data_IF_270645606404
#
_entry.id   IF_270645606404
#
_cell.length_a   1.000
_cell.length_b   1.000
_cell.length_c   1.000
_cell.angle_alpha   90.00
_cell.angle_beta   90.00
_cell.angle_gamma   90.00
#
_symmetry.space_group_name_H-M   'P 1'
#
loop_
_entity.id
_entity.type
_entity.pdbx_description
1 polymer ?
#
# COMPACT_ATOMS: atom_id res chain seq x y z
N UNK A 1 13.01 2.92 24.30
CA UNK A 1 12.28 3.85 23.09
C UNK A 1 11.50 4.42 23.92
N UNK A 2 11.45 5.80 23.70
CA UNK A 2 9.90 6.87 24.19
C UNK A 2 9.67 7.31 22.89
N UNK A 3 8.22 7.10 22.76
CA UNK A 3 7.02 7.83 21.86
C UNK A 3 6.27 9.14 22.18
N UNK A 4 6.15 9.85 21.30
CA UNK A 4 5.53 11.21 21.88
C UNK A 4 4.54 11.29 20.31
N UNK A 5 3.48 11.65 20.44
CA UNK A 5 2.54 12.53 19.56
C UNK A 5 2.67 14.42 19.85
N UNK A 6 3.19 14.89 18.94
CA UNK A 6 2.56 16.45 18.86
C UNK A 6 0.93 16.65 18.61
N UNK A 7 1.01 18.17 19.15
CA UNK A 7 -0.10 19.27 18.81
C UNK A 7 -0.20 19.48 17.32
N UNK A 8 0.61 19.36 16.53
CA UNK A 8 0.97 19.52 15.38
C UNK A 8 1.35 18.06 14.68
N UNK A 9 0.28 17.37 15.19
CA UNK A 9 0.10 15.88 14.55
C UNK A 9 1.42 15.32 14.10
N UNK A 10 2.39 14.72 14.63
CA UNK A 10 4.05 14.79 14.61
C UNK A 10 4.40 13.61 15.55
N UNK A 11 4.91 12.16 14.95
CA UNK A 11 5.17 11.11 15.64
C UNK A 11 6.72 11.34 16.14
N UNK A 12 7.31 11.44 16.94
CA UNK A 12 8.27 11.67 17.18
C UNK A 12 9.01 10.24 18.19
N UNK A 13 9.90 9.99 17.59
CA UNK A 13 10.15 8.56 18.21
C UNK A 13 12.16 8.77 19.00
N UNK A 14 12.03 8.83 19.91
CA UNK A 14 13.33 8.63 20.83
C UNK A 14 13.99 7.21 21.08
N UNK A 15 15.74 7.18 20.28
CA UNK A 15 15.93 5.88 20.86
C UNK A 15 17.53 6.23 21.01
N UNK A 16 17.48 5.14 22.13
CA UNK A 16 18.88 4.94 22.54
C UNK A 16 19.53 4.25 21.25
N UNK A 17 20.50 4.44 20.85
CA UNK A 17 21.58 3.47 19.70
C UNK A 17 22.76 3.25 20.23
N UNK A 18 22.91 2.21 20.40
CA UNK A 18 24.55 1.89 20.88
C UNK A 18 25.07 0.73 19.42
N UNK A 19 26.28 1.45 18.68
CA UNK A 19 26.59 0.46 18.03
C UNK A 19 28.45 0.18 18.44
N UNK A 20 28.53 -0.94 18.17
CA UNK A 20 30.10 -1.40 18.39
C UNK A 20 30.10 -2.56 17.14
N UNK A 21 31.49 -2.49 16.58
CA UNK A 21 32.01 -3.01 15.29
C UNK A 21 33.11 -2.68 14.93
N UNK A 22 34.21 -3.44 14.13
CA UNK A 22 35.52 -3.31 13.87
C UNK A 22 35.27 -2.84 12.28
N UNK A 23 34.64 -1.74 12.02
CA UNK A 23 34.90 -1.15 10.76
C UNK A 23 36.37 -0.86 10.02
N UNK A 24 37.03 -1.31 8.78
CA UNK A 24 37.87 -1.11 7.77
C UNK A 24 37.82 0.56 7.43
N UNK A 25 38.47 1.61 8.11
CA UNK A 25 38.17 3.20 7.71
C UNK A 25 39.59 3.48 8.05
N UNK A 26 39.82 4.49 6.49
CA UNK A 26 41.29 4.57 6.56
C UNK A 26 40.99 5.97 5.72
N UNK A 27 41.97 7.08 6.68
CA UNK A 27 41.96 8.21 6.78
C UNK A 27 43.38 8.72 6.79
N UNK A 28 43.50 9.27 5.43
CA UNK A 28 44.85 9.94 4.87
C UNK A 28 44.92 11.32 5.45
N UNK A 29 45.80 11.45 6.45
CA UNK A 29 46.10 12.76 7.34
C UNK A 29 47.55 13.42 6.84
N UNK A 30 47.48 14.35 6.94
CA UNK A 30 48.29 15.45 5.98
C UNK A 30 48.62 16.97 6.83
N UNK A 31 49.42 16.38 7.48
CA UNK A 31 50.48 17.78 9.41
C UNK A 31 51.49 18.12 8.94
N UNK A 32 51.92 19.23 8.75
CA UNK A 32 53.74 19.82 8.90
C UNK A 32 54.10 19.10 7.84
N UNK A 33 53.70 18.88 6.72
CA UNK A 33 54.32 17.94 5.41
C UNK A 33 54.40 16.89 5.45
N UNK A 34 54.21 16.09 6.89
CA UNK A 34 53.58 14.61 6.90
C UNK A 34 52.62 13.84 6.08
N UNK A 35 52.60 13.03 5.72
CA UNK A 35 51.51 12.12 5.74
C UNK A 35 51.47 10.89 5.76
N UNK A 36 50.31 10.26 6.20
CA UNK A 36 50.34 9.29 7.22
C UNK A 36 48.69 8.77 6.64
N UNK A 37 48.74 7.33 7.24
CA UNK A 37 47.48 6.77 6.68
C UNK A 37 46.91 6.36 7.85
N UNK A 38 45.71 7.02 8.94
CA UNK A 38 45.29 6.31 9.84
C UNK A 38 44.67 5.39 9.69
N UNK A 39 43.86 4.33 10.15
CA UNK A 39 43.56 3.24 10.71
C UNK A 39 42.36 3.50 11.33
N UNK A 40 41.50 3.90 11.06
CA UNK A 40 40.06 3.68 12.85
C UNK A 40 39.61 1.83 12.92
N UNK A 41 39.31 1.41 13.96
CA UNK A 41 39.49 0.24 14.13
C UNK A 41 38.43 0.11 15.74
N UNK A 42 37.65 -1.05 16.26
CA UNK A 42 36.95 -1.10 17.15
C UNK A 42 35.94 0.20 17.36
N UNK A 43 35.14 0.34 16.81
CA UNK A 43 34.22 1.77 16.65
C UNK A 43 33.26 1.49 17.35
N UNK A 44 32.98 2.17 18.51
CA UNK A 44 31.89 2.23 19.24
C UNK A 44 31.42 3.58 19.43
N UNK A 45 29.49 3.60 19.29
CA UNK A 45 28.79 4.95 18.97
C UNK A 45 28.01 4.65 20.19
N UNK A 46 27.60 5.35 20.99
CA UNK A 46 26.64 6.33 21.93
C UNK A 46 25.47 6.75 21.81
N UNK A 47 24.15 7.10 21.09
CA UNK A 47 23.94 8.10 20.42
C UNK A 47 22.61 8.29 21.09
N UNK A 48 21.76 8.90 20.87
CA UNK A 48 20.47 9.33 21.10
C UNK A 48 19.70 9.94 20.19
N UNK A 49 19.45 9.59 19.01
CA UNK A 49 18.58 10.03 17.93
C UNK A 49 16.98 10.31 18.03
N UNK A 50 16.64 11.16 17.91
CA UNK A 50 15.33 11.70 17.71
C UNK A 50 14.72 12.21 16.37
N UNK A 51 14.09 10.80 15.94
CA UNK A 51 12.90 10.55 14.54
C UNK A 51 11.88 11.36 14.54
N UNK A 52 11.44 12.02 13.50
CA UNK A 52 10.36 12.91 13.47
C UNK A 52 10.54 12.19 12.19
N UNK A 53 8.36 11.60 12.26
CA UNK A 53 7.79 11.41 11.32
C UNK A 53 6.61 12.73 10.88
N UNK A 54 6.97 13.31 9.59
CA UNK A 54 6.18 14.45 9.40
C UNK A 54 6.14 14.57 8.25
N UNK A 55 5.09 15.67 7.48
CA UNK A 55 3.52 15.60 7.79
C UNK A 55 3.28 14.10 7.74
N UNK A 56 1.93 13.59 8.97
CA UNK A 56 1.53 12.59 8.85
C UNK A 56 0.45 12.85 7.91
N UNK A 57 0.15 11.85 6.95
CA UNK A 57 -0.77 11.82 5.58
C UNK A 57 -1.81 10.45 5.57
N UNK A 58 -3.13 10.05 5.13
CA UNK A 58 -3.95 9.54 5.55
C UNK A 58 -3.74 8.48 4.44
N UNK A 59 -2.13 8.00 4.03
CA UNK A 59 -1.70 7.21 2.33
C UNK A 59 -1.11 6.41 3.20
N UNK A 60 -0.77 5.33 3.41
CA UNK A 60 0.38 4.68 3.43
C UNK A 60 1.95 4.74 3.19
N UNK A 61 2.84 5.30 3.87
CA UNK A 61 3.00 4.53 4.96
C UNK A 61 2.54 5.54 6.38
N UNK A 62 1.43 6.39 5.92
CA UNK A 62 1.01 7.46 6.68
C UNK A 62 1.92 8.57 7.70
N UNK A 63 2.91 9.15 6.47
CA UNK A 63 3.59 9.71 6.79
C UNK A 63 4.92 10.34 5.74
N UNK A 64 5.09 11.32 5.27
CA UNK A 64 5.94 12.04 3.91
C UNK A 64 7.24 12.02 4.02
N UNK A 65 7.69 12.40 5.16
CA UNK A 65 9.05 12.63 5.83
C UNK A 65 10.00 11.73 6.90
N UNK A 66 10.88 11.30 6.97
CA UNK A 66 11.58 10.98 8.43
C UNK A 66 13.01 11.87 8.92
N UNK A 67 12.28 12.62 9.62
CA UNK A 67 13.58 13.53 10.29
C UNK A 67 14.69 12.94 11.34
N UNK A 68 15.86 12.93 10.90
CA UNK A 68 16.70 12.92 12.21
C UNK A 68 17.71 13.38 12.90
N UNK A 69 17.77 13.83 14.17
CA UNK A 69 18.41 14.65 15.05
C UNK A 69 19.02 14.07 15.94
N UNK A 70 20.31 14.45 16.19
CA UNK A 70 20.83 14.02 17.56
C UNK A 70 20.63 15.23 18.66
N UNK A 71 19.94 14.94 19.66
CA UNK A 71 19.40 15.64 20.85
C UNK A 71 21.08 15.97 21.53
N UNK A 72 21.80 15.41 21.70
CA UNK A 72 23.06 15.53 22.43
C UNK A 72 24.75 14.62 21.65
N UNK A 73 25.50 15.53 22.14
CA UNK A 73 26.46 15.28 21.76
C UNK A 73 26.74 13.37 21.65
N UNK A 74 26.93 12.93 20.27
CA UNK A 74 27.41 11.45 20.77
C UNK A 74 28.62 11.17 21.03
N UNK A 75 28.86 9.73 21.98
CA UNK A 75 29.77 9.59 22.31
C UNK A 75 30.41 8.64 21.72
N UNK A 76 31.39 8.91 20.61
CA UNK A 76 32.46 8.04 20.06
C UNK A 76 33.58 7.59 20.54
N UNK A 77 33.94 6.55 20.51
CA UNK A 77 35.16 5.67 21.61
C UNK A 77 35.72 5.14 20.12
N UNK A 78 36.61 4.69 19.73
CA UNK A 78 37.58 3.97 18.62
C UNK A 78 39.34 3.78 19.06
N UNK A 79 39.28 2.92 18.02
CA UNK A 79 40.92 2.54 18.19
C UNK A 79 41.64 3.25 17.31
N UNK A 80 42.68 2.99 17.03
CA UNK A 80 43.66 3.95 15.84
C UNK A 80 44.64 3.35 15.59
N UNK A 81 45.06 2.70 14.47
CA UNK A 81 46.21 1.89 13.78
C UNK A 81 46.70 2.86 13.03
N UNK A 82 48.47 3.62 12.44
CA UNK A 82 48.73 3.99 11.88
C UNK A 82 49.78 2.69 10.68
N UNK A 83 49.07 3.14 9.63
CA UNK A 83 49.69 2.11 8.53
C UNK A 83 51.38 2.86 8.34
N UNK A 84 52.24 2.09 8.42
CA UNK A 84 53.45 2.08 8.01
C UNK A 84 54.71 3.11 8.74
N UNK A 85 53.65 3.39 10.24
CA UNK A 85 54.85 4.05 11.30
C UNK A 85 53.75 3.96 12.70
N UNK A 86 54.98 3.98 14.27
CA UNK A 86 54.10 4.18 15.29
C UNK A 86 53.32 5.20 15.91
N UNK A 87 52.26 5.14 16.13
CA UNK A 87 51.57 6.38 16.38
C UNK A 87 51.89 7.06 17.32
N UNK A 88 52.34 6.19 18.35
CA UNK A 88 53.05 6.71 19.66
C UNK A 88 54.49 7.34 19.31
N UNK A 89 54.58 7.39 18.31
CA UNK A 89 56.01 8.33 17.80
C UNK A 89 55.48 9.97 17.09
N UNK A 90 53.95 9.90 17.26
CA UNK A 90 53.29 11.16 16.52
C UNK A 90 52.26 11.69 17.75
N UNK A 91 53.02 12.41 18.85
CA UNK A 91 52.63 13.39 20.06
C UNK A 91 51.28 14.46 19.63
N UNK A 92 49.98 13.98 20.22
CA UNK A 92 48.51 14.81 20.08
C UNK A 92 48.19 14.25 18.78
N UNK A 93 48.55 12.99 17.70
CA UNK A 93 47.82 12.72 16.78
C UNK A 93 46.89 12.25 16.77
N UNK A 94 46.55 11.46 17.50
CA UNK A 94 45.46 10.59 18.91
C UNK A 94 44.65 11.58 19.03
N UNK A 95 44.81 12.67 19.79
CA UNK A 95 43.84 13.69 20.50
C UNK A 95 43.14 14.46 19.08
N UNK A 96 43.72 14.52 18.21
CA UNK A 96 43.51 15.44 17.21
C UNK A 96 42.41 14.66 16.14
N UNK A 97 42.91 13.76 16.22
CA UNK A 97 42.02 12.67 15.46
C UNK A 97 40.88 12.66 15.99
N UNK A 98 40.55 12.20 17.33
CA UNK A 98 39.74 12.19 18.06
C UNK A 98 38.74 13.06 18.15
N UNK A 99 39.16 14.64 18.80
CA UNK A 99 38.85 16.07 18.26
C UNK A 99 37.83 15.95 17.03
N UNK A 100 38.76 15.97 15.86
CA UNK A 100 37.90 16.14 14.50
C UNK A 100 36.94 15.34 14.38
N UNK A 101 37.04 13.82 14.44
CA UNK A 101 36.13 12.75 14.43
C UNK A 101 34.57 12.97 15.73
N UNK A 102 34.65 13.50 16.66
CA UNK A 102 34.06 13.47 17.05
C UNK A 102 33.22 15.08 16.96
N UNK A 103 33.87 16.18 16.43
CA UNK A 103 32.72 17.40 16.03
C UNK A 103 32.40 17.34 14.89
N UNK A 104 32.91 16.53 13.96
CA UNK A 104 32.11 16.38 12.46
C UNK A 104 31.30 15.50 13.06
N UNK A 105 30.69 14.39 13.35
CA UNK A 105 29.79 13.43 13.64
C UNK A 105 29.04 14.10 14.40
N UNK A 106 29.29 14.87 15.83
CA UNK A 106 28.40 15.96 16.36
C UNK A 106 27.77 16.85 15.82
N UNK A 107 28.35 17.67 14.77
CA UNK A 107 28.18 19.09 13.41
C UNK A 107 27.29 18.48 12.29
N UNK A 108 27.01 17.00 12.08
CA UNK A 108 26.10 16.83 11.10
C UNK A 108 25.07 16.88 11.38
N UNK A 109 24.57 16.41 12.68
CA UNK A 109 23.49 15.85 12.76
C UNK A 109 22.49 16.52 14.44
N UNK A 110 23.65 17.27 14.88
CA UNK A 110 22.92 18.25 16.38
C UNK A 110 21.98 18.60 16.00
N UNK A 111 20.65 18.68 16.78
CA UNK A 111 19.58 19.29 16.42
C UNK A 111 20.42 20.95 17.01
N UNK A 112 19.86 21.77 15.83
CA UNK A 112 18.74 22.12 14.75
C UNK A 112 18.64 21.18 13.85
N UNK A 113 20.18 20.93 13.10
CA UNK A 113 20.32 19.95 12.04
C UNK A 113 19.67 18.83 12.06
N UNK A 114 19.31 18.25 10.85
CA UNK A 114 18.55 17.23 10.69
C UNK A 114 19.08 16.48 9.63
N UNK A 115 19.11 15.53 9.32
CA UNK A 115 18.60 14.58 8.07
C UNK A 115 18.05 13.99 8.21
N UNK A 116 16.95 14.80 6.54
CA UNK A 116 15.50 14.65 5.74
C UNK A 116 15.72 13.26 5.29
N UNK A 117 14.79 12.33 4.65
CA UNK A 117 14.24 11.58 3.92
C UNK A 117 13.26 11.56 3.77
N UNK A 118 12.99 12.28 2.09
CA UNK A 118 11.61 12.22 2.14
C UNK A 118 11.07 10.45 1.62
N UNK A 119 10.39 10.41 1.56
CA UNK A 119 9.45 8.98 1.78
C UNK A 119 8.51 9.40 0.36
N UNK A 120 7.33 10.41 0.40
CA UNK A 120 6.78 10.37 -0.53
C UNK A 120 6.31 11.98 -0.60
N UNK A 121 5.71 12.63 -1.71
CA UNK A 121 5.54 13.99 -1.82
C UNK A 121 4.53 14.14 -1.17
N UNK A 122 4.44 15.22 -0.04
CA UNK A 122 3.18 15.53 0.91
C UNK A 122 2.10 15.75 -0.60
N UNK A 123 2.25 16.44 -0.95
CA UNK A 123 0.99 17.07 -1.80
C UNK A 123 -0.03 16.55 -2.04
N UNK A 124 0.77 15.56 -2.85
CA UNK A 124 0.72 13.87 -3.35
C UNK A 124 -0.14 13.01 -2.36
N UNK A 125 0.84 12.73 -1.29
CA UNK A 125 -0.24 12.21 -0.58
C UNK A 125 -1.77 12.39 0.16
N UNK A 126 -1.57 14.13 0.11
CA UNK A 126 -2.63 14.99 0.78
C UNK A 126 -4.03 15.18 -0.39
N UNK A 127 -3.41 14.71 -1.58
CA UNK A 127 -4.48 14.91 -2.95
C UNK A 127 -5.51 14.37 -2.82
N UNK A 128 -7.46 14.73 -2.61
CA UNK A 128 -8.17 13.86 -2.29
C UNK A 128 -8.92 13.37 -3.44
N UNK A 129 -9.29 12.57 -3.52
CA UNK A 129 -10.08 11.65 -4.30
C UNK A 129 -11.34 12.26 -4.92
N UNK A 130 -11.57 12.72 -6.60
CA UNK A 130 -11.81 13.73 -7.23
C UNK A 130 -13.10 12.95 -7.78
N UNK A 131 -12.98 11.98 -7.95
CA UNK A 131 -14.48 10.87 -9.09
C UNK A 131 -13.92 9.61 -9.16
N UNK A 132 -14.40 8.76 -9.74
CA UNK A 132 -14.59 7.09 -9.54
C UNK A 132 -14.42 7.05 -11.39
N UNK A 133 -13.51 6.27 -12.02
CA UNK A 133 -13.66 5.91 -13.29
C UNK A 133 -13.87 4.25 -13.39
N UNK A 134 -14.43 4.04 -13.96
CA UNK A 134 -15.27 2.36 -14.09
C UNK A 134 -14.95 2.08 -15.54
N UNK A 135 -13.98 1.37 -15.37
CA UNK A 135 -13.44 0.19 -16.68
C UNK A 135 -14.32 -1.19 -16.88
N UNK A 136 -14.78 -1.08 -17.71
CA UNK A 136 -15.39 -2.24 -18.80
C UNK A 136 -14.65 -3.32 -19.78
N UNK A 137 -13.40 -4.25 -19.31
CA UNK A 137 -13.05 -4.60 -20.12
C UNK A 137 -13.59 -5.51 -21.20
N UNK A 138 -14.64 -5.31 -22.45
CA UNK A 138 -15.12 -6.01 -23.03
C UNK A 138 -14.45 -6.76 -23.86
N UNK A 139 -13.91 -6.93 -25.08
CA UNK A 139 -12.71 -7.87 -25.92
C UNK A 139 -11.67 -7.64 -26.70
N UNK A 140 -10.68 -8.19 -26.96
CA UNK A 140 -10.36 -8.18 -27.76
C UNK A 140 -10.31 -8.69 -29.29
N UNK A 141 -9.67 -8.06 -30.23
CA UNK A 141 -10.24 -8.61 -31.94
C UNK A 141 -8.66 -8.78 -32.20
N UNK A 142 -8.12 -9.75 -32.82
CA UNK A 142 -7.49 -10.33 -33.72
C UNK A 142 -6.33 -10.04 -33.38
N UNK A 143 -5.60 -10.24 -32.51
CA UNK A 143 -4.49 -10.59 -31.11
C UNK A 143 -3.60 -11.17 -32.44
N UNK A 144 -2.65 -10.61 -32.27
CA UNK A 144 -1.23 -11.11 -32.85
C UNK A 144 -0.70 -12.37 -32.13
N UNK A 145 -0.91 -12.88 -32.87
CA UNK A 145 0.01 -14.55 -32.23
C UNK A 145 1.25 -14.63 -31.56
N UNK A 146 1.54 -14.59 -30.54
CA UNK A 146 2.98 -14.53 -30.10
C UNK A 146 3.71 -15.64 -30.29
N UNK A 147 3.32 -17.19 -29.98
CA UNK A 147 3.41 -18.79 -30.32
C UNK A 147 3.65 -19.05 -31.50
N UNK A 148 4.76 -19.25 -31.88
CA UNK A 148 4.90 -20.61 -33.13
C UNK A 148 3.95 -21.43 -33.15
N UNK A 149 4.51 -22.23 -31.61
CA UNK A 149 3.27 -23.66 -31.79
C UNK A 149 2.48 -24.05 -31.09
N UNK A 150 1.76 -22.73 -29.98
CA UNK A 150 0.44 -22.88 -29.31
C UNK A 150 -0.60 -21.82 -29.78
N UNK A 151 -1.68 -21.72 -28.89
CA UNK A 151 -2.64 -20.55 -29.01
C UNK A 151 -2.31 -19.67 -28.18
N UNK A 152 -2.43 -18.77 -27.82
CA UNK A 152 -2.64 -17.55 -26.79
C UNK A 152 -3.85 -17.46 -25.88
N UNK A 153 -2.93 -17.39 -24.55
CA UNK A 153 -4.21 -17.50 -23.50
C UNK A 153 -4.40 -15.57 -23.08
N UNK A 154 -4.99 -14.72 -23.51
CA UNK A 154 -4.71 -13.39 -23.33
C UNK A 154 -5.60 -13.02 -21.92
N UNK A 155 -4.62 -11.97 -21.79
CA UNK A 155 -5.44 -11.16 -20.44
C UNK A 155 -4.97 -9.92 -20.33
N UNK A 156 -5.75 -8.81 -19.51
CA UNK A 156 -5.37 -7.31 -19.97
C UNK A 156 -5.05 -7.03 -18.48
N UNK A 157 -4.15 -6.56 -18.14
CA UNK A 157 -3.24 -5.48 -17.10
C UNK A 157 -3.77 -3.89 -17.29
N UNK A 158 -4.76 -3.29 -16.46
CA UNK A 158 -4.99 -2.20 -16.12
C UNK A 158 -4.49 -1.35 -15.45
N UNK A 159 -3.87 -0.55 -15.52
CA UNK A 159 -3.59 0.78 -14.06
C UNK A 159 -3.76 2.19 -14.51
N UNK A 160 -4.13 3.18 -13.70
CA UNK A 160 -3.81 4.38 -13.74
C UNK A 160 -2.83 4.83 -13.45
N UNK A 161 -2.23 5.90 -14.00
CA UNK A 161 -1.01 6.42 -13.80
C UNK A 161 -0.84 6.90 -12.48
N UNK A 162 -0.47 6.12 -11.61
CA UNK A 162 -0.13 6.47 -10.92
C UNK A 162 1.16 5.45 -10.00
N UNK A 163 2.44 5.66 -9.40
CA UNK A 163 3.23 4.53 -9.85
C UNK A 163 3.54 3.79 -8.64
N UNK A 164 2.37 4.08 -7.22
CA UNK A 164 2.29 3.69 -6.15
C UNK A 164 0.80 2.74 -6.14
N UNK A 165 -0.21 2.83 -7.42
CA UNK A 165 -1.44 1.94 -7.33
C UNK A 165 -0.58 0.72 -7.90
N UNK A 166 -1.28 -0.36 -7.24
CA UNK A 166 -1.65 -1.83 -7.75
C UNK A 166 -2.34 -1.86 -9.16
N UNK A 167 -2.08 -2.69 -10.14
CA UNK A 167 -2.02 -2.83 -11.20
C UNK A 167 -3.73 -3.69 -10.82
N UNK A 168 -4.79 -4.03 -11.65
CA UNK A 168 -5.77 -4.57 -11.75
C UNK A 168 -5.34 -5.57 -12.81
N UNK A 169 -6.21 -6.86 -13.21
CA UNK A 169 -6.19 -7.61 -14.22
C UNK A 169 -7.14 -8.29 -14.88
N UNK A 170 -7.48 -8.59 -15.63
CA UNK A 170 -8.87 -9.70 -16.24
C UNK A 170 -8.21 -11.35 -15.90
N UNK A 171 -9.53 -12.05 -16.70
CA UNK A 171 -9.63 -13.24 -15.98
C UNK A 171 -8.63 -13.88 -17.26
N UNK A 172 -7.73 -14.97 -17.42
CA UNK A 172 -7.07 -15.21 -18.95
C UNK A 172 -7.63 -16.11 -19.31
N UNK A 173 -8.27 -16.08 -20.90
CA UNK A 173 -8.85 -16.68 -22.65
C UNK A 173 -8.23 -17.16 -22.30
N UNK A 174 -8.52 -18.85 -22.30
CA UNK A 174 -7.42 -19.91 -22.85
C UNK A 174 -7.52 -19.87 -24.69
N UNK A 175 -6.50 -19.93 -25.23
CA UNK A 175 -6.95 -20.45 -26.96
C UNK A 175 -7.23 -19.49 -27.66
N UNK A 176 -7.31 -18.35 -27.37
CA UNK A 176 -7.87 -17.44 -28.76
C UNK A 176 -7.51 -16.17 -28.67
N UNK A 177 -7.56 -15.49 -29.95
CA UNK A 177 -6.87 -14.20 -30.12
C UNK A 177 -8.44 -13.49 -30.34
N UNK A 178 -9.25 -13.65 -29.98
CA UNK A 178 -10.17 -12.59 -30.01
C UNK A 178 -10.89 -12.94 -28.89
N UNK A 179 -10.67 -13.12 -27.03
CA UNK A 179 -10.95 -13.10 -26.56
C UNK A 179 -12.29 -11.94 -25.85
N UNK A 180 -13.53 -12.48 -25.27
CA UNK A 180 -14.55 -11.51 -24.35
C UNK A 180 -14.06 -12.08 -22.69
N UNK A 181 -13.96 -10.68 -22.13
CA UNK A 181 -14.04 -10.89 -20.73
C UNK A 181 -15.11 -10.13 -20.30
N UNK A 182 -15.50 -8.97 -20.29
CA UNK A 182 -16.58 -8.28 -20.23
C UNK A 182 -16.70 -8.20 -18.60
N UNK A 183 -15.99 -7.56 -18.17
CA UNK A 183 -15.24 -7.46 -16.72
C UNK A 183 -14.56 -6.25 -16.32
N UNK A 184 -15.32 -5.38 -15.13
CA UNK A 184 -15.45 -4.33 -14.48
C UNK A 184 -14.27 -3.94 -13.63
N UNK A 185 -13.85 -2.95 -13.36
CA UNK A 185 -13.00 -2.66 -12.71
C UNK A 185 -13.08 -0.56 -12.41
N UNK A 186 -12.86 -0.59 -11.08
CA UNK A 186 -12.95 0.70 -10.50
C UNK A 186 -11.89 1.12 -9.92
N UNK A 187 -11.42 2.71 -10.53
CA UNK A 187 -9.96 3.02 -10.11
C UNK A 187 -10.53 4.26 -9.25
N UNK A 188 -10.07 5.17 -8.46
CA UNK A 188 -9.71 6.28 -7.55
C UNK A 188 -9.52 7.54 -8.51
N UNK A 189 -9.74 8.15 -8.99
CA UNK A 189 -9.50 9.50 -9.52
C UNK A 189 -8.95 10.87 -8.73
N UNK A 190 -7.86 11.25 -8.55
CA UNK A 190 -7.02 12.20 -7.76
C UNK A 190 -6.50 13.46 -8.95
N UNK A 191 -6.55 13.19 -10.15
CA UNK A 191 -6.02 14.82 -10.89
C UNK A 191 -6.56 13.96 -12.45
N UNK A 192 -7.44 14.45 -13.12
CA UNK A 192 -8.33 13.53 -14.03
C UNK A 192 -7.37 14.00 -15.52
N UNK A 193 -6.75 15.48 -15.14
CA UNK A 193 -6.07 16.23 -15.82
C UNK A 193 -4.45 15.48 -16.68
N UNK A 194 -4.25 14.98 -15.71
CA UNK A 194 -2.92 14.77 -15.91
C UNK A 194 -3.12 12.88 -15.84
N UNK A 195 -3.75 12.18 -15.27
CA UNK A 195 -4.11 11.15 -15.32
C UNK A 195 -4.40 9.76 -16.49
N UNK A 196 -3.59 9.00 -16.31
CA UNK A 196 -3.76 7.94 -17.91
C UNK A 196 -3.83 6.82 -17.05
N UNK A 197 -5.11 5.94 -18.05
CA UNK A 197 -5.37 4.67 -18.06
C UNK A 197 -4.22 3.75 -19.14
N UNK A 198 -3.26 3.14 -18.22
CA UNK A 198 -2.44 2.37 -18.81
C UNK A 198 -3.17 1.38 -19.63
N UNK A 199 -3.23 0.57 -20.60
CA UNK A 199 -3.54 -1.10 -20.86
C UNK A 199 -2.54 -1.85 -21.62
N UNK A 200 -2.44 -2.72 -20.92
CA UNK A 200 -1.53 -3.84 -21.21
C UNK A 200 -1.84 -5.32 -21.48
N UNK A 201 -1.94 -5.96 -23.02
CA UNK A 201 -2.02 -6.72 -22.66
C UNK A 201 -1.42 -8.00 -23.02
N UNK A 202 -1.45 -9.01 -22.35
CA UNK A 202 -0.25 -10.09 -22.14
C UNK A 202 -0.64 -11.84 -22.50
N UNK A 203 0.18 -12.29 -22.95
CA UNK A 203 -0.15 -13.62 -23.05
C UNK A 203 0.32 -14.59 -22.32
N UNK A 204 -0.13 -15.30 -21.55
CA UNK A 204 -0.06 -16.16 -20.10
C UNK A 204 0.67 -17.22 -20.68
N UNK A 205 1.60 -17.39 -20.12
CA UNK A 205 2.49 -18.42 -19.97
C UNK A 205 2.74 -19.36 -18.64
N UNK A 206 2.80 -20.19 -18.49
CA UNK A 206 2.68 -21.51 -17.75
C UNK A 206 4.10 -21.28 -17.24
N UNK A 207 5.22 -21.66 -18.14
CA UNK A 207 6.18 -21.45 -17.30
C UNK A 207 7.32 -20.50 -18.78
N UNK A 208 7.83 -19.39 -17.65
CA UNK A 208 8.74 -18.30 -18.02
C UNK A 208 7.69 -17.43 -17.65
N UNK A 209 8.21 -15.77 -18.47
CA UNK A 209 7.40 -14.79 -18.50
C UNK A 209 6.69 -14.40 -19.46
N UNK A 210 5.59 -14.08 -19.11
CA UNK A 210 4.10 -13.31 -19.98
C UNK A 210 4.55 -12.55 -20.77
N UNK A 211 4.33 -12.93 -22.27
CA UNK A 211 4.62 -12.32 -23.12
C UNK A 211 3.79 -11.05 -23.33
N UNK A 212 4.16 -9.85 -23.84
CA UNK A 212 3.50 -8.57 -24.35
C UNK A 212 3.22 -8.58 -25.44
N UNK A 213 1.91 -8.59 -25.70
CA UNK A 213 0.50 -8.58 -26.52
C UNK A 213 0.96 -7.25 -27.48
N UNK A 214 0.32 -6.24 -26.46
CA UNK A 214 0.22 -5.00 -27.02
C UNK A 214 0.06 -3.74 -25.94
N UNK A 215 0.13 -2.48 -26.15
CA UNK A 215 -0.48 -1.80 -24.87
C UNK A 215 -1.23 -0.27 -25.97
N UNK A 216 -2.00 0.22 -24.97
CA UNK A 216 -2.07 1.37 -25.59
C UNK A 216 -2.73 2.18 -24.07
N UNK A 217 -3.07 3.33 -24.16
CA UNK A 217 -3.29 4.43 -22.99
C UNK A 217 -3.89 5.23 -23.10
N UNK A 218 -5.36 5.64 -22.37
CA UNK A 218 -6.34 6.42 -22.80
C UNK A 218 -6.26 7.99 -21.06
N UNK A 219 -5.63 8.65 -22.11
CA UNK A 219 -6.04 9.72 -20.77
C UNK A 219 -7.21 10.37 -20.28
N UNK A 220 -7.27 10.21 -19.12
CA UNK A 220 -8.56 10.82 -18.43
C UNK A 220 -9.42 12.16 -18.94
N UNK A 221 -8.61 13.18 -19.03
CA UNK A 221 -9.38 14.59 -19.65
C UNK A 221 -9.59 14.16 -21.05
N UNK A 222 -9.04 13.46 -22.04
CA UNK A 222 -10.47 13.06 -22.98
C UNK A 222 -11.77 12.09 -22.81
N UNK A 223 -12.04 11.67 -21.76
CA UNK A 223 -13.49 11.50 -21.20
C UNK A 223 -14.16 12.51 -20.70
N UNK A 224 -15.59 12.22 -21.03
CA UNK A 224 -16.81 13.57 -20.53
C UNK A 224 -16.97 13.26 -19.63
N UNK A 225 -17.39 13.25 -18.06
CA UNK A 225 -17.98 13.30 -17.18
C UNK A 225 -19.27 12.63 -17.61
N UNK A 226 -19.70 11.77 -16.13
CA UNK A 226 -20.65 10.77 -16.50
C UNK A 226 -21.20 10.46 -17.85
N UNK A 227 -20.99 10.13 -18.82
CA UNK A 227 -20.65 9.67 -20.52
C UNK A 227 -19.54 8.68 -20.93
N UNK A 228 -21.09 7.25 -20.34
CA UNK A 228 -20.33 6.33 -21.12
C UNK A 228 -19.64 6.53 -22.60
N UNK A 229 -18.63 5.66 -22.27
CA UNK A 229 -17.53 5.99 -23.85
C UNK A 229 -16.73 4.80 -23.77
N UNK A 230 -17.50 4.13 -25.20
CA UNK A 230 -17.07 2.68 -25.54
C UNK A 230 -15.97 3.21 -26.77
N UNK A 231 -14.90 2.69 -26.52
CA UNK A 231 -13.50 2.69 -27.39
C UNK A 231 -13.02 1.50 -28.01
N UNK A 232 -12.45 1.85 -29.35
CA UNK A 232 -11.52 0.51 -29.91
C UNK A 232 -10.20 0.95 -30.11
N UNK A 233 -9.72 0.33 -29.39
CA UNK A 233 -8.09 0.93 -29.30
C UNK A 233 -6.82 -0.40 -30.10
N UNK A 234 -6.23 0.06 -31.29
CA UNK A 234 -5.64 -0.32 -31.78
C UNK A 234 -4.32 -0.65 -30.91
N UNK A 235 -3.70 -2.10 -30.74
CA UNK A 235 -2.89 -2.11 -29.63
C UNK A 235 -1.28 -2.02 -30.88
N UNK A 236 -0.48 -1.07 -29.73
CA UNK A 236 0.83 -0.76 -29.83
C UNK A 236 1.98 -1.65 -29.76
N UNK A 237 3.17 -1.55 -30.10
CA UNK A 237 4.21 -2.50 -29.27
C UNK A 237 4.91 -1.49 -28.46
N UNK A 238 4.98 0.21 -28.92
CA UNK A 238 5.15 1.38 -27.65
C UNK A 238 4.58 2.34 -28.23
N UNK A 239 4.60 3.14 -27.15
CA UNK A 239 3.91 4.37 -27.08
C UNK A 239 5.08 5.30 -27.87
N UNK A 240 5.61 5.40 -27.91
CA UNK A 240 6.45 6.32 -29.03
C UNK A 240 6.03 6.41 -30.24
N UNK A 241 5.66 8.14 -30.43
CA UNK A 241 4.93 8.55 -31.56
C UNK A 241 6.07 7.65 -33.17
N UNK A 242 5.35 7.62 -33.99
CA UNK A 242 5.87 7.01 -35.10
C UNK A 242 7.08 5.73 -35.25
N UNK A 243 7.28 5.29 -33.99
CA UNK A 243 7.78 3.94 -33.52
C UNK A 243 7.64 2.58 -35.19
N UNK A 244 8.44 2.46 -35.71
CA UNK A 244 7.74 1.62 -37.22
C UNK A 244 7.51 0.63 -36.63
N UNK A 245 7.25 -0.07 -35.92
CA UNK A 245 7.31 -1.50 -34.74
C UNK A 245 5.98 -1.48 -34.66
N UNK A 246 5.00 0.05 -34.57
CA UNK A 246 3.94 0.05 -34.47
C UNK A 246 2.94 0.10 -35.90
N UNK A 247 3.63 0.08 -36.73
CA UNK A 247 3.13 -0.51 -38.00
C UNK A 247 2.16 -1.40 -38.25
N UNK A 248 3.15 -2.40 -37.86
CA UNK A 248 2.34 -3.82 -37.75
C UNK A 248 1.49 -3.99 -36.61
N UNK A 249 0.12 -4.21 -37.13
CA UNK A 249 -0.83 -4.33 -36.21
C UNK A 249 -0.97 -5.83 -35.24
N UNK A 250 -1.50 -4.95 -34.06
CA UNK A 250 -1.32 -6.20 -32.96
C UNK A 250 -2.13 -6.80 -32.22
N UNK A 251 -3.78 -6.65 -33.13
CA UNK A 251 -4.99 -6.47 -32.62
C UNK A 251 -5.62 -5.32 -31.75
N UNK A 252 -7.00 -5.21 -31.41
CA UNK A 252 -7.75 -3.98 -31.12
C UNK A 252 -8.08 -4.64 -29.66
N UNK A 253 -8.55 -3.70 -29.02
CA UNK A 253 -8.95 -3.89 -27.37
C UNK A 253 -10.57 -2.77 -27.49
N UNK A 254 -10.94 -3.54 -27.01
CA UNK A 254 -12.91 -2.58 -27.10
C UNK A 254 -12.84 -2.85 -25.45
N UNK A 255 -13.12 -1.21 -25.00
CA UNK A 255 -13.18 -0.79 -23.36
C UNK A 255 -14.39 0.25 -23.43
N UNK A 256 -14.98 0.06 -22.45
CA UNK A 256 -16.30 0.82 -22.08
C UNK A 256 -15.70 1.68 -20.79
N UNK A 257 -15.79 2.67 -20.91
CA UNK A 257 -15.42 3.37 -19.90
C UNK A 257 -16.45 4.62 -19.17
N UNK A 258 -16.62 4.75 -18.22
CA UNK A 258 -17.72 6.06 -17.43
C UNK A 258 -16.87 6.95 -16.16
N UNK A 259 -16.19 8.13 -16.12
CA UNK A 259 -15.83 8.71 -15.08
C UNK A 259 -17.12 9.65 -14.29
N UNK A 260 -17.01 9.36 -13.47
CA UNK A 260 -17.68 10.04 -12.65
C UNK A 260 -17.65 10.91 -11.21
N UNK A 261 -17.06 12.36 -12.00
CA UNK A 261 -16.35 12.99 -10.71
C UNK A 261 -17.27 13.06 -9.33
N UNK A 262 -17.02 13.66 -8.29
CA UNK A 262 -17.59 13.53 -6.95
C UNK A 262 -17.82 15.33 -7.05
N UNK A 263 -18.84 15.49 -6.51
CA UNK A 263 -19.59 16.72 -6.78
C UNK A 263 -18.93 17.32 -5.44
N UNK A 264 -18.15 18.99 -5.49
CA UNK A 264 -17.66 19.76 -4.57
C UNK A 264 -18.48 20.13 -3.72
N UNK A 265 -19.71 20.38 -3.53
CA UNK A 265 -20.81 20.13 -2.40
C UNK A 265 -21.33 18.83 -1.93
N UNK A 266 -20.85 17.72 -1.98
CA UNK A 266 -20.80 16.64 -1.74
C UNK A 266 -19.87 16.27 -0.99
N UNK A 267 -18.52 16.55 -1.68
CA UNK A 267 -17.23 16.39 -0.66
C UNK A 267 -16.77 17.54 0.11
N UNK A 268 -17.51 18.92 0.37
CA UNK A 268 -17.24 19.85 1.14
C UNK A 268 -18.13 19.00 2.71
N UNK A 269 -19.30 18.80 2.37
CA UNK A 269 -20.05 18.31 3.22
C UNK A 269 -19.19 16.54 4.00
N UNK A 270 -18.91 15.84 2.61
CA UNK A 270 -18.12 14.30 3.18
C UNK A 270 -16.83 14.48 3.75
N UNK A 271 -16.28 16.09 3.80
CA UNK A 271 -15.18 16.27 4.48
C UNK A 271 -15.10 17.24 6.02
N UNK A 272 -16.61 18.10 6.44
CA UNK A 272 -17.01 17.80 7.29
C UNK A 272 -17.35 16.11 7.80
N UNK A 273 -17.93 15.37 7.02
CA UNK A 273 -18.71 14.28 7.58
C UNK A 273 -17.79 13.20 7.79
N UNK A 274 -16.52 12.90 6.88
CA UNK A 274 -15.65 11.86 6.84
C UNK A 274 -15.16 11.57 8.15
N UNK A 275 -15.47 12.79 9.36
CA UNK A 275 -15.26 12.49 11.12
C UNK A 275 -16.79 12.23 11.87
N UNK A 276 -17.69 12.67 11.02
CA UNK A 276 -18.95 12.25 11.36
C UNK A 276 -19.61 10.90 11.06
N UNK A 277 -19.35 9.91 11.12
CA UNK A 277 -20.30 8.73 11.30
C UNK A 277 -21.80 9.18 11.17
N UNK A 278 -22.78 8.71 10.76
CA UNK A 278 -23.94 8.66 10.17
C UNK A 278 -24.52 8.95 12.09
N UNK A 279 -25.31 9.39 12.77
CA UNK A 279 -26.25 9.02 13.55
C UNK A 279 -26.77 7.80 13.84
N UNK A 280 -26.75 6.59 14.73
CA UNK A 280 -27.48 5.79 15.13
C UNK A 280 -29.49 5.75 14.57
N UNK A 281 -29.86 5.08 14.23
CA UNK A 281 -31.29 4.99 13.93
C UNK A 281 -32.59 5.71 15.03
N UNK A 282 -33.14 6.17 15.15
CA UNK A 282 -33.94 6.70 16.32
C UNK A 282 -34.42 5.04 16.87
N UNK A 283 -34.34 4.98 18.11
CA UNK A 283 -34.40 3.85 18.94
C UNK A 283 -33.30 3.46 19.47
N UNK A 284 -32.27 3.60 19.24
CA UNK A 284 -30.75 3.50 19.87
C UNK A 284 -31.18 3.73 20.95
N UNK A 285 -30.45 2.88 22.39
CA UNK A 285 -30.23 3.10 23.70
C UNK A 285 -29.70 3.86 24.03
N UNK A 286 -29.74 4.86 25.37
CA UNK A 286 -29.01 6.10 25.14
C UNK A 286 -28.00 5.40 26.28
N UNK A 287 -26.46 6.06 25.53
CA UNK A 287 -25.41 5.73 26.19
C UNK A 287 -24.64 4.62 25.23
N UNK A 288 -25.94 4.30 24.36
CA UNK A 288 -24.95 3.30 23.76
C UNK A 288 -25.13 3.74 22.04
N UNK A 289 -24.78 2.39 21.08
CA UNK A 289 -24.42 2.91 20.06
C UNK A 289 -24.67 1.79 18.61
N UNK A 290 -24.59 2.14 17.00
CA UNK A 290 -24.81 0.92 16.50
C UNK A 290 -23.22 0.84 15.82
N UNK A 291 -22.75 -0.46 15.80
CA UNK A 291 -21.90 -0.92 15.33
C UNK A 291 -21.72 -1.44 13.76
N UNK A 292 -21.43 -0.47 12.95
CA UNK A 292 -21.70 -1.63 11.20
C UNK A 292 -20.17 -1.66 10.64
N UNK A 293 -20.53 -2.92 9.84
CA UNK A 293 -19.37 -3.64 9.62
C UNK A 293 -19.81 -3.84 7.96
N UNK A 294 -19.14 -4.08 7.06
CA UNK A 294 -18.93 -4.11 5.52
C UNK A 294 -17.58 -4.73 5.65
N UNK A 295 -18.08 -5.65 4.83
CA UNK A 295 -17.09 -6.80 4.57
C UNK A 295 -17.37 -6.97 3.10
N UNK A 296 -16.37 -6.10 1.99
CA UNK A 296 -15.69 -6.13 1.00
C UNK A 296 -14.97 -6.89 0.47
N UNK A 297 -14.28 -7.22 0.57
CA UNK A 297 -13.66 -8.08 -0.89
C UNK A 297 -12.54 -9.65 0.27
N UNK A 298 -12.68 -10.60 -0.35
CA UNK A 298 -11.22 -11.24 0.09
C UNK A 298 -10.51 -11.24 -1.13
N UNK A 299 -9.15 -11.49 -1.04
CA UNK A 299 -8.40 -12.20 -1.80
C UNK A 299 -7.47 -13.12 -1.37
N UNK A 300 -6.69 -14.19 -2.92
CA UNK A 300 -5.58 -14.82 -2.14
C UNK A 300 -6.45 -16.42 -1.41
N UNK A 301 -7.88 -16.60 -1.35
CA UNK A 301 -8.13 -17.51 -0.44
C UNK A 301 -8.02 -19.04 -1.21
N UNK A 302 -7.93 -19.79 -0.05
CA UNK A 302 -6.97 -21.24 -0.83
C UNK A 302 -7.61 -22.20 0.68
N UNK A 303 -9.13 -22.72 -0.31
CA UNK A 303 -9.23 -24.30 0.12
C UNK A 303 -8.90 -25.51 -0.17
N UNK A 304 -8.85 -26.59 0.39
CA UNK A 304 -8.10 -27.65 0.45
C UNK A 304 -9.17 -28.23 -0.81
N UNK A 305 -10.01 -28.28 -0.71
CA UNK A 305 -11.12 -29.37 -1.76
C UNK A 305 -11.91 -28.22 -2.40
N UNK A 306 -12.28 -27.15 -2.26
CA UNK A 306 -13.33 -26.05 -2.80
C UNK A 306 -12.95 -24.77 -2.09
N UNK A 307 -13.25 -23.73 -3.08
CA UNK A 307 -13.46 -22.04 -2.77
C UNK A 307 -14.40 -21.30 -3.11
N UNK A 308 -15.61 -22.48 -2.32
CA UNK A 308 -16.69 -21.35 -1.52
C UNK A 308 -17.19 -20.56 -1.06
N UNK A 309 -16.46 -19.11 -0.96
CA UNK A 309 -16.20 -18.49 0.12
C UNK A 309 -17.45 -17.56 0.74
N UNK A 310 -17.88 -17.89 1.69
CA UNK A 310 -18.60 -16.69 2.72
C UNK A 310 -17.41 -16.21 3.71
N UNK A 311 -17.74 -15.31 4.33
CA UNK A 311 -17.54 -14.58 5.50
C UNK A 311 -18.25 -14.98 6.58
N UNK A 312 -18.14 -14.98 7.92
CA UNK A 312 -18.87 -15.02 9.39
C UNK A 312 -18.57 -13.99 10.30
N UNK A 313 -19.16 -13.37 10.67
CA UNK A 313 -19.00 -12.54 11.91
C UNK A 313 -19.89 -13.04 12.75
N UNK A 314 -18.47 -13.25 13.45
CA UNK A 314 -19.28 -13.50 15.32
C UNK A 314 -18.72 -12.49 16.56
N UNK A 315 -19.65 -12.00 17.30
CA UNK A 315 -19.87 -10.74 17.96
C UNK A 315 -20.64 -11.18 18.85
N UNK A 316 -20.79 -10.90 20.39
CA UNK A 316 -21.49 -11.00 21.52
C UNK A 316 -22.34 -12.14 21.67
N UNK A 317 -21.79 -13.38 21.07
CA UNK A 317 -22.83 -14.72 20.85
C UNK A 317 -23.68 -14.70 19.82
N UNK A 318 -23.95 -12.99 18.72
CA UNK A 318 -24.31 -13.41 17.67
C UNK A 318 -23.27 -13.87 16.30
N UNK A 319 -24.39 -14.66 15.39
CA UNK A 319 -23.67 -14.96 14.33
C UNK A 319 -24.12 -13.95 12.80
N UNK A 320 -23.64 -13.28 12.05
CA UNK A 320 -23.69 -12.79 10.84
C UNK A 320 -22.93 -13.51 9.65
N UNK A 321 -23.85 -13.26 8.75
CA UNK A 321 -22.62 -14.28 7.41
C UNK A 321 -22.87 -13.37 6.13
N UNK A 322 -22.23 -13.48 4.89
CA UNK A 322 -22.11 -12.69 3.67
C UNK A 322 -22.88 -13.91 3.04
N UNK A 323 -23.23 -13.38 1.20
CA UNK A 323 -23.68 -14.86 0.93
C UNK A 323 -22.44 -15.21 0.24
N UNK A 324 -23.06 -17.07 -0.22
CA UNK A 324 -22.18 -17.97 -0.46
C UNK A 324 -21.64 -17.57 -1.94
N UNK A 325 -20.23 -16.99 -2.26
CA UNK A 325 -19.82 -16.87 -3.68
C UNK A 325 -19.29 -18.58 -4.42
N UNK A 326 -19.29 -18.23 -5.51
CA UNK A 326 -19.08 -20.29 -5.68
C UNK A 326 -17.88 -20.03 -6.77
N UNK A 327 -16.74 -20.83 -6.42
CA UNK A 327 -15.23 -21.02 -6.86
C UNK A 327 -14.79 -19.72 -7.22
N UNK A 328 -14.36 -18.77 -5.98
CA UNK A 328 -13.67 -18.06 -6.15
C UNK A 328 -12.92 -17.52 -5.34
N UNK A 329 -11.20 -17.27 -5.34
CA UNK A 329 -10.44 -17.06 -4.33
C UNK A 329 -10.17 -15.34 -4.22
N UNK A 330 -10.99 -14.75 -5.12
CA UNK A 330 -11.12 -13.36 -4.62
C UNK A 330 -12.52 -12.80 -4.48
N UNK A 331 -12.87 -13.30 -3.53
CA UNK A 331 -14.74 -12.74 -3.63
C UNK A 331 -15.17 -11.12 -3.55
N UNK A 332 -16.08 -10.48 -3.76
CA UNK A 332 -16.59 -9.64 -3.26
C UNK A 332 -18.05 -9.36 -3.46
N UNK A 333 -18.19 -8.93 -1.83
CA UNK A 333 -19.74 -9.63 -1.28
C UNK A 333 -19.96 -7.82 -1.29
N UNK A 334 -19.59 -6.92 -0.62
CA UNK A 334 -20.14 -6.09 -0.11
C UNK A 334 -21.19 -5.52 0.59
N UNK A 335 -20.79 -6.82 1.53
CA UNK A 335 -21.99 -6.65 2.12
C UNK A 335 -21.92 -6.07 3.79
N UNK A 336 -23.12 -5.29 3.65
CA UNK A 336 -23.21 -4.55 5.65
C UNK A 336 -23.85 -4.92 6.82
N UNK A 337 -23.44 -4.99 7.95
CA UNK A 337 -24.19 -6.17 8.63
C UNK A 337 -24.88 -4.55 10.32
N UNK A 338 -25.35 -5.00 10.64
CA UNK A 338 -25.60 -3.88 11.82
C UNK A 338 -25.44 -4.21 13.24
N UNK A 339 -24.78 -4.04 14.43
CA UNK A 339 -25.59 -4.46 15.70
C UNK A 339 -25.75 -3.30 16.58
N UNK A 340 -26.96 -3.00 17.02
CA UNK A 340 -27.19 -2.41 17.76
C UNK A 340 -26.82 -2.62 19.50
N UNK A 341 -25.96 -1.67 20.09
CA UNK A 341 -25.60 -1.89 21.82
C UNK A 341 -26.06 -0.64 22.55
N UNK A 342 -25.83 -1.59 23.96
CA UNK A 342 -26.66 -0.70 24.53
C UNK A 342 -25.01 0.11 25.06
N UNK A 343 -24.12 -0.55 24.92
CA UNK A 343 -22.86 0.55 25.28
C UNK A 343 -21.60 0.03 24.19
N UNK A 344 -20.66 1.21 24.05
CA UNK A 344 -19.43 1.05 23.62
C UNK A 344 -18.35 0.00 23.84
N UNK A 345 -18.16 -1.20 22.78
CA UNK A 345 -17.48 -2.36 22.77
C UNK A 345 -16.14 -1.76 23.04
N UNK A 346 -15.76 -0.97 23.63
CA UNK A 346 -14.43 -0.59 24.00
C UNK A 346 -13.17 -1.89 24.45
N UNK A 347 -14.30 -2.82 24.85
CA UNK A 347 -13.25 -4.11 25.38
C UNK A 347 -13.24 -5.62 24.77
N UNK A 348 -13.86 -5.25 23.50
CA UNK A 348 -14.31 -6.32 23.08
C UNK A 348 -13.73 -6.90 21.99
N UNK A 349 -13.69 -7.80 21.26
CA UNK A 349 -13.61 -8.47 19.87
C UNK A 349 -14.06 -8.52 19.15
N UNK A 350 -14.19 -8.71 17.68
CA UNK A 350 -14.93 -9.19 16.70
C UNK A 350 -14.12 -10.07 15.92
N UNK A 351 -14.94 -11.56 15.75
CA UNK A 351 -13.88 -12.71 15.31
C UNK A 351 -14.57 -12.83 13.67
N UNK A 352 -13.89 -12.53 12.94
CA UNK A 352 -14.40 -12.74 11.39
C UNK A 352 -13.68 -14.12 10.59
N UNK A 353 -14.68 -15.21 10.37
CA UNK A 353 -13.93 -16.11 9.68
C UNK A 353 -14.06 -16.45 8.40
N UNK A 354 -13.80 -16.43 7.53
CA UNK A 354 -13.74 -16.66 5.79
C UNK A 354 -13.83 -18.38 5.46
N UNK A 355 -15.28 -18.65 5.07
CA UNK A 355 -15.05 -20.39 5.25
C UNK A 355 -15.63 -20.55 4.08
N UNK A 356 -15.43 -21.88 3.30
CA UNK A 356 -15.65 -22.69 2.25
C UNK A 356 -16.99 -23.47 2.33
N UNK A 357 -18.05 -23.40 1.55
CA UNK A 357 -19.25 -24.55 2.07
C UNK A 357 -19.79 -25.25 0.54
N UNK A 358 -19.62 -26.40 0.76
CA UNK A 358 -19.60 -27.38 -0.83
C UNK A 358 -21.45 -27.43 -0.60
N UNK A 359 -22.10 -27.87 -2.04
CA UNK A 359 -23.68 -28.73 -1.78
C UNK A 359 -23.24 -30.21 -2.05
N UNK A 360 -21.72 -30.75 -2.25
CA UNK A 360 -21.54 -31.75 -2.31
C UNK A 360 -21.35 -32.81 -0.78
N UNK A 361 -22.19 -33.62 -1.15
CA UNK A 361 -22.16 -34.68 0.15
C UNK A 361 -20.58 -34.67 0.81
N UNK A 362 -19.67 -34.94 -0.08
CA UNK A 362 -18.11 -35.62 -0.36
C UNK A 362 -17.26 -34.47 0.51
N UNK A 363 -17.41 -33.33 0.81
CA UNK A 363 -16.94 -32.13 0.77
C UNK A 363 -17.54 -31.40 2.09
N UNK A 364 -16.95 -31.24 3.27
CA UNK A 364 -17.26 -30.98 4.57
C UNK A 364 -17.05 -29.49 4.30
N UNK A 365 -17.95 -28.45 4.91
CA UNK A 365 -16.94 -26.79 5.27
C UNK A 365 -15.94 -26.72 5.49
N UNK A 366 -15.36 -25.81 5.06
CA UNK A 366 -13.72 -26.12 5.51
C UNK A 366 -13.09 -24.62 5.76
N UNK A 367 -12.45 -23.90 6.52
CA UNK A 367 -11.81 -22.82 7.02
C UNK A 367 -10.96 -22.03 6.04
N UNK A 368 -10.97 -21.05 5.58
CA UNK A 368 -10.25 -20.70 4.55
C UNK A 368 -9.20 -19.32 5.74
N UNK A 369 -9.79 -19.24 6.53
CA UNK A 369 -8.70 -18.42 7.39
C UNK A 369 -9.71 -17.20 8.35
N UNK A 370 -9.19 -16.82 9.42
CA UNK A 370 -9.65 -16.00 10.17
C UNK A 370 -9.04 -14.67 11.10
N UNK A 371 -10.05 -13.27 11.21
CA UNK A 371 -9.48 -12.16 11.90
C UNK A 371 -10.04 -12.04 12.99
N UNK A 372 -9.52 -11.84 14.17
CA UNK A 372 -9.86 -11.28 15.17
C UNK A 372 -9.37 -9.83 15.19
N UNK A 373 -10.69 -8.69 15.53
CA UNK A 373 -10.35 -7.33 15.55
C UNK A 373 -10.51 -6.59 16.62
N UNK A 374 -9.77 -6.14 17.30
CA UNK A 374 -10.22 -4.93 18.82
C UNK A 374 -11.35 -3.88 18.44
N UNK A 375 -12.32 -3.77 19.01
CA UNK A 375 -13.35 -2.96 18.32
C UNK A 375 -12.83 -1.71 19.31
N UNK A 376 -12.09 -1.39 20.71
CA UNK A 376 -11.39 -0.39 21.14
C UNK A 376 -11.11 0.87 19.79
N UNK A 377 -10.45 0.39 18.79
CA UNK A 377 -9.48 1.11 18.03
C UNK A 377 -10.58 1.64 16.79
N UNK A 378 -12.42 1.67 16.89
CA UNK A 378 -13.24 1.78 15.89
C UNK A 378 -13.64 2.65 16.66
N UNK A 379 -13.55 2.26 18.23
CA UNK A 379 -14.59 3.26 19.29
C UNK A 379 -13.60 4.76 19.60
N UNK A 380 -12.47 4.38 19.15
CA UNK A 380 -11.51 5.72 18.83
C UNK A 380 -11.57 6.32 18.10
N UNK A 381 -11.71 6.24 17.02
CA UNK A 381 -11.53 6.55 15.49
C UNK A 381 -12.46 6.67 15.03
N UNK A 382 -13.71 6.19 15.51
CA UNK A 382 -15.19 5.93 14.96
C UNK A 382 -15.42 5.58 13.37
N UNK A 383 -14.54 5.37 12.81
CA UNK A 383 -14.22 4.40 11.30
C UNK A 383 -12.79 3.89 11.35
N UNK A 384 -13.08 2.80 10.63
CA UNK A 384 -11.72 1.78 10.34
C UNK A 384 -11.95 1.09 9.02
N UNK A 385 -11.23 0.81 8.26
CA UNK A 385 -11.27 0.53 6.81
C UNK A 385 -9.96 0.15 6.28
N UNK A 386 -9.80 -1.18 6.81
CA UNK A 386 -8.09 -2.12 6.54
C UNK A 386 -8.61 -4.08 5.80
N UNK A 387 -7.09 -3.76 5.61
CA UNK A 387 -6.72 -5.35 4.57
C UNK A 387 -6.35 -6.31 5.93
N UNK A 388 -7.06 -7.36 6.35
CA UNK A 388 -6.33 -7.73 7.72
C UNK A 388 -5.74 -9.51 6.85
N UNK A 389 -4.69 -9.85 6.79
CA UNK A 389 -4.39 -11.07 6.56
C UNK A 389 -4.79 -12.30 7.70
N UNK A 390 -5.45 -13.30 6.89
CA UNK A 390 -6.01 -13.98 7.49
C UNK A 390 -5.04 -14.42 8.08
N UNK A 391 -5.26 -15.54 9.60
CA UNK A 391 -5.24 -16.26 10.05
C UNK A 391 -5.15 -17.89 10.00
N UNK A 392 -4.47 -18.56 9.64
CA UNK A 392 -4.41 -20.02 9.52
C UNK A 392 -5.11 -19.87 7.92
N UNK A 393 -4.25 -18.56 7.06
CA UNK A 393 -4.42 -19.04 5.37
C UNK A 393 -2.96 -18.61 5.18
N UNK A 394 -2.59 -19.33 3.88
CA UNK A 394 -1.13 -18.75 3.22
C UNK A 394 -1.39 -17.63 2.97
N UNK A 395 -2.27 -17.05 2.25
CA UNK A 395 -1.97 -15.64 1.65
C UNK A 395 -3.07 -14.64 1.71
N UNK A 396 -4.32 -15.75 2.13
CA UNK A 396 -5.46 -14.96 2.12
C UNK A 396 -5.48 -13.78 2.84
N UNK A 397 -6.45 -12.78 2.28
CA UNK A 397 -6.79 -11.07 3.13
C UNK A 397 -7.96 -11.09 3.05
N UNK A 398 -8.54 -9.95 4.03
CA UNK A 398 -10.18 -10.04 4.13
C UNK A 398 -9.97 -8.43 4.01
N UNK A 399 -10.81 -7.19 3.35
CA UNK A 399 -10.95 -6.02 3.93
C UNK A 399 -12.52 -5.96 4.27
N UNK A 400 -11.95 -5.30 5.32
CA UNK A 400 -13.13 -5.01 6.00
C UNK A 400 -13.20 -3.51 6.74
N UNK A 401 -14.31 -2.75 6.62
CA UNK A 401 -14.81 -1.77 7.06
C UNK A 401 -15.65 -1.79 8.36
N UNK A 402 -15.16 -0.90 9.54
CA UNK A 402 -16.09 -0.92 10.29
C UNK A 402 -16.43 1.00 10.99
N UNK A 403 -17.77 0.85 11.36
CA UNK A 403 -18.49 2.25 12.03
C UNK A 403 -18.39 2.45 13.36
N UNK A 404 -18.64 2.81 14.64
CA UNK A 404 -19.35 3.09 15.24
C UNK A 404 -20.04 4.68 15.02
N UNK A 405 -21.35 4.25 15.15
CA UNK A 405 -22.16 5.20 15.46
C UNK A 405 -22.68 5.80 16.69
N UNK A 406 -22.95 7.10 17.07
CA UNK A 406 -23.42 7.26 19.03
C UNK A 406 -24.82 7.59 18.47
N UNK A 407 -25.75 7.14 19.33
CA UNK A 407 -27.21 7.67 19.58
C UNK A 407 -26.84 9.14 19.25
N UNK A 408 -26.53 10.02 20.45
CA UNK A 408 -26.23 11.64 20.09
C UNK A 408 -24.88 12.10 19.47
#
# INVERSE_FOLDING_TARGET
MKVYTTEEKELIMELGLKFAGNPNILLGVKAFGLKATVQVVDVQVFASPRITLKPLVPVFPCFANIHVSLMEKPHVDFGVKLIGADLMSIPGAYRVVQELIKDQVANMYLWPKRLEVQIMDPAKAMQKPVGILNVNVLKAMKLRKMDIIGQSDPYVKLKLSDDKLHSKKTTVKFKTLNPEWNEEFTFVVKEPETQVLKLNVYDWDQVGSHEKMGMNTIPLKDLTPEVPKVVTLDLLKTLSPNDPQNEKSRGQLVVELNYNPFDDMEMANHLEDANEVQKAPEGTPDGGGMLVIIVHEAQDLEGKYHTNPSARIHFRGEERKTQTLKKSRDPRWEEEFHFVLDEPPTQDRIHVEVVSTSKRIRHPKETLGYVDINLSDVIHNKRINERFHLIDSKNGRIQIEMQWRTAS
#
